data_IF_688086793554
#
_entry.id   IF_688086793554
#
_cell.length_a   1.000
_cell.length_b   1.000
_cell.length_c   1.000
_cell.angle_alpha   90.00
_cell.angle_beta   90.00
_cell.angle_gamma   90.00
#
_symmetry.space_group_name_H-M   'P 1'
#
loop_
_entity.id
_entity.type
_entity.pdbx_description
1 polymer ?
#
# COMPACT_ATOMS: atom_id res chain seq x y z
N UNK A 1 22.87 -7.85 6.08
CA UNK A 1 23.29 -6.13 6.44
C UNK A 1 22.41 -5.28 5.16
N UNK A 2 23.13 -6.10 3.82
CA UNK A 2 22.89 -4.62 2.96
C UNK A 2 21.24 -4.52 2.18
N UNK A 3 20.26 -5.70 2.80
CA UNK A 3 18.89 -5.55 2.32
C UNK A 3 18.13 -4.83 3.90
N UNK A 4 18.56 -4.83 4.41
CA UNK A 4 17.97 -4.52 5.60
C UNK A 4 18.06 -2.58 5.74
N UNK A 5 19.52 -2.29 5.50
CA UNK A 5 19.58 -0.91 5.01
C UNK A 5 18.95 -0.65 3.79
N UNK A 6 18.76 -0.84 2.25
CA UNK A 6 17.80 -0.65 1.59
C UNK A 6 16.46 -0.53 2.14
N UNK A 7 15.65 -1.95 2.97
CA UNK A 7 14.30 -1.41 3.36
C UNK A 7 14.43 -0.11 4.73
N UNK A 8 15.31 0.05 5.50
CA UNK A 8 15.25 0.97 5.78
C UNK A 8 15.14 2.66 5.87
N UNK A 9 16.05 2.69 4.35
CA UNK A 9 15.95 3.76 3.31
C UNK A 9 14.71 4.07 2.98
N UNK A 10 14.19 3.11 2.34
CA UNK A 10 12.91 3.30 1.92
C UNK A 10 11.53 3.45 2.55
N UNK A 11 11.85 2.80 4.03
CA UNK A 11 10.87 3.08 4.91
C UNK A 11 11.28 4.93 5.17
N UNK A 12 12.26 5.36 5.19
CA UNK A 12 12.57 6.75 5.56
C UNK A 12 11.88 7.62 4.67
N UNK A 13 12.42 7.09 2.93
CA UNK A 13 12.02 7.74 1.91
C UNK A 13 10.56 8.36 1.43
N UNK A 14 9.64 7.23 2.36
CA UNK A 14 8.34 7.30 2.43
C UNK A 14 7.76 7.96 3.48
N UNK A 15 9.14 8.42 4.54
CA UNK A 15 7.72 9.10 5.94
C UNK A 15 7.52 8.49 6.71
N UNK A 16 8.13 6.97 7.06
CA UNK A 16 7.62 5.96 7.37
C UNK A 16 8.44 6.13 9.23
N UNK A 17 9.32 7.22 9.08
CA UNK A 17 10.51 7.32 10.15
C UNK A 17 11.44 6.65 10.26
N UNK A 18 12.18 6.09 11.18
CA UNK A 18 13.16 4.89 11.04
C UNK A 18 12.83 3.63 11.61
N UNK A 19 13.02 3.01 10.22
CA UNK A 19 12.66 1.41 11.07
C UNK A 19 13.72 0.53 11.98
N UNK A 20 14.46 1.12 12.29
CA UNK A 20 15.30 0.83 13.56
C UNK A 20 16.88 0.19 12.53
N UNK A 21 17.47 -0.10 13.60
CA UNK A 21 19.05 -0.36 13.49
C UNK A 21 18.91 -2.00 12.83
N UNK A 22 18.27 -2.91 13.43
CA UNK A 22 17.94 -4.09 12.52
C UNK A 22 16.75 -4.33 12.64
N UNK A 23 15.91 -5.19 12.70
CA UNK A 23 14.07 -5.71 12.47
C UNK A 23 14.18 -5.60 14.03
N UNK A 24 13.16 -4.85 14.17
CA UNK A 24 12.90 -5.02 15.98
C UNK A 24 13.96 -4.45 16.72
N UNK A 25 14.72 -3.53 16.60
CA UNK A 25 15.93 -2.62 17.16
C UNK A 25 15.97 -0.91 16.92
N UNK A 26 15.70 -0.46 18.03
CA UNK A 26 15.57 1.28 18.17
C UNK A 26 14.88 1.50 17.03
N UNK A 27 13.53 1.00 16.82
CA UNK A 27 12.93 1.63 16.13
C UNK A 27 12.00 3.40 16.45
N UNK A 28 12.13 3.66 15.43
CA UNK A 28 11.17 4.96 15.77
C UNK A 28 10.69 5.56 14.78
N UNK A 29 9.35 4.44 14.21
CA UNK A 29 8.48 4.97 13.19
C UNK A 29 7.89 5.92 13.31
N UNK A 30 7.33 6.58 12.25
CA UNK A 30 6.76 8.40 12.21
C UNK A 30 5.52 8.00 12.09
N UNK A 31 4.62 8.47 13.25
CA UNK A 31 2.99 7.88 14.05
C UNK A 31 2.24 8.97 13.16
N UNK A 32 3.09 10.02 12.82
CA UNK A 32 2.09 11.47 12.02
C UNK A 32 1.98 11.06 10.44
N UNK A 33 2.48 10.16 9.96
CA UNK A 33 2.97 10.17 8.82
C UNK A 33 1.36 10.23 7.91
N UNK A 34 1.34 10.74 6.67
CA UNK A 34 0.87 10.82 5.62
C UNK A 34 0.37 9.84 4.86
N UNK A 35 1.63 8.81 4.78
CA UNK A 35 1.86 7.21 3.68
C UNK A 35 0.57 6.75 3.56
N UNK A 36 -0.05 6.86 2.19
CA UNK A 36 -1.11 5.60 2.40
C UNK A 36 -1.17 4.59 0.90
N UNK A 37 0.07 4.29 1.13
CA UNK A 37 0.69 3.36 -0.43
C UNK A 37 0.26 1.63 0.45
N UNK A 38 -0.56 1.04 -0.44
CA UNK A 38 -0.83 -0.03 -0.05
C UNK A 38 0.69 -1.12 -0.20
N UNK A 39 1.46 -0.91 -0.51
CA UNK A 39 2.43 -1.88 -1.13
C UNK A 39 3.26 -1.25 0.22
N UNK A 40 3.67 -0.15 1.04
CA UNK A 40 4.05 -0.06 2.30
C UNK A 40 3.82 -0.63 3.37
N UNK A 41 2.15 -0.73 3.16
CA UNK A 41 1.63 -1.41 4.37
C UNK A 41 1.68 -3.23 3.89
N UNK A 42 1.79 -3.75 3.02
CA UNK A 42 2.81 -4.94 2.51
C UNK A 42 3.52 -5.57 3.06
N UNK A 43 4.78 -4.52 3.22
CA UNK A 43 6.43 -4.77 3.10
C UNK A 43 6.20 -4.38 4.76
N UNK A 44 5.58 -3.66 5.80
CA UNK A 44 5.60 -3.68 7.22
C UNK A 44 4.74 -4.73 7.53
N UNK A 45 3.88 -5.17 7.07
CA UNK A 45 3.43 -6.90 7.47
C UNK A 45 4.18 -7.93 6.94
N UNK A 46 5.06 -7.78 6.25
CA UNK A 46 6.24 -8.67 6.06
C UNK A 46 7.69 -8.66 7.20
N UNK A 47 7.55 -7.41 7.44
CA UNK A 47 8.57 -7.07 8.95
C UNK A 47 7.51 -7.57 9.92
N UNK A 48 6.29 -7.40 10.25
CA UNK A 48 5.86 -7.74 11.36
C UNK A 48 6.05 -9.15 11.51
N UNK A 49 5.42 -9.93 10.35
CA UNK A 49 5.74 -11.37 10.65
C UNK A 49 7.41 -11.90 10.55
N UNK A 50 8.31 -11.12 10.41
CA UNK A 50 9.67 -11.73 10.25
C UNK A 50 9.90 -11.27 11.86
N UNK A 51 9.85 -9.92 12.66
CA UNK A 51 10.35 -9.21 13.63
C UNK A 51 8.99 -8.73 14.47
N UNK A 52 7.74 -9.25 15.23
CA UNK A 52 7.22 -8.41 15.51
C UNK A 52 7.01 -7.46 16.47
N UNK A 53 7.01 -6.38 16.20
CA UNK A 53 6.93 -5.13 17.38
C UNK A 53 5.94 -4.09 17.54
N UNK A 54 5.72 -4.03 18.30
CA UNK A 54 4.57 -2.55 18.65
C UNK A 54 4.54 -1.72 17.52
N UNK A 55 5.68 -1.29 17.52
CA UNK A 55 5.73 0.23 16.53
C UNK A 55 5.26 -0.24 14.72
N UNK A 56 5.87 -0.99 14.67
CA UNK A 56 5.67 -2.01 13.38
C UNK A 56 3.94 -1.88 13.12
N UNK A 57 3.32 -2.18 14.32
CA UNK A 57 2.22 -2.84 14.43
C UNK A 57 1.41 -1.59 14.36
N UNK A 58 1.48 -0.34 15.05
CA UNK A 58 0.91 0.61 15.43
C UNK A 58 0.85 1.36 13.86
N UNK A 59 2.19 1.63 13.34
CA UNK A 59 2.60 2.09 11.83
C UNK A 59 1.24 1.71 11.09
N UNK A 60 1.52 0.22 11.28
CA UNK A 60 0.76 -0.65 9.65
C UNK A 60 -0.82 0.07 9.92
N UNK A 61 -1.18 -0.06 11.79
CA UNK A 61 -2.71 1.00 11.68
C UNK A 61 -2.92 1.88 10.71
N UNK A 62 -1.76 2.94 11.26
CA UNK A 62 -1.75 4.36 10.82
C UNK A 62 -2.09 4.14 9.54
N UNK A 63 -1.34 3.48 8.54
CA UNK A 63 -1.12 3.11 7.00
C UNK A 63 -2.50 2.77 6.58
N UNK A 64 -2.82 1.96 7.53
CA UNK A 64 -4.65 1.03 7.37
C UNK A 64 -5.88 2.46 7.40
N UNK A 65 -5.58 3.40 8.24
CA UNK A 65 -6.54 4.75 8.51
C UNK A 65 -6.08 5.40 7.34
N UNK A 66 -4.71 6.19 6.75
CA UNK A 66 -4.73 6.66 6.32
C UNK A 66 -5.26 6.12 4.68
N UNK A 67 -5.45 4.83 4.63
CA UNK A 67 -5.96 4.44 2.60
C UNK A 67 -7.12 4.61 3.32
N UNK A 68 -7.62 4.21 4.36
CA UNK A 68 -9.41 4.30 4.50
C UNK A 68 -9.19 5.97 3.86
N UNK A 69 -8.72 6.81 4.77
CA UNK A 69 -9.31 8.41 4.65
C UNK A 69 -8.89 9.10 3.32
N UNK A 70 -7.59 8.27 2.72
CA UNK A 70 -7.60 9.02 1.74
C UNK A 70 -7.55 8.82 -0.16
N UNK A 71 -7.92 7.53 0.08
CA UNK A 71 -8.41 6.57 -1.08
C UNK A 71 -9.69 5.84 -1.30
N UNK A 72 -10.60 5.93 0.25
CA UNK A 72 -11.83 5.39 -0.32
C UNK A 72 -12.97 6.49 -0.44
N UNK A 73 -13.23 6.55 -1.59
CA UNK A 73 -14.01 8.21 -2.11
C UNK A 73 -15.19 6.49 -2.67
N UNK A 74 -16.79 7.65 -2.26
CA UNK A 74 -17.76 6.96 -2.80
C UNK A 74 -18.17 5.40 -3.59
N UNK A 75 -17.78 4.92 -2.21
CA UNK A 75 -17.61 3.23 -2.17
C UNK A 75 -16.49 2.62 -2.61
N UNK A 76 -15.45 3.29 -3.44
CA UNK A 76 -14.71 2.33 -4.36
C UNK A 76 -12.82 3.08 -3.67
N UNK A 77 -12.23 2.34 -4.15
CA UNK A 77 -10.69 3.03 -3.79
C UNK A 77 -10.13 3.33 -4.85
N UNK A 78 -10.08 4.27 -4.82
CA UNK A 78 -9.31 5.71 -5.66
C UNK A 78 -8.17 6.29 -5.36
N UNK A 79 -7.15 6.59 -6.52
CA UNK A 79 -5.77 7.26 -6.14
C UNK A 79 -6.13 8.88 -5.46
N UNK A 80 -7.46 9.61 -6.09
CA UNK A 80 -8.07 10.92 -5.59
C UNK A 80 -9.93 10.91 -5.54
N UNK A 81 -10.50 11.29 -5.01
CA UNK A 81 -11.67 11.69 -5.39
C UNK A 81 -11.83 12.86 -6.98
N UNK A 82 -10.83 13.07 -7.28
CA UNK A 82 -10.92 13.37 -8.65
C UNK A 82 -11.03 12.47 -9.91
N UNK A 83 -10.52 11.06 -9.65
CA UNK A 83 -10.69 9.98 -10.47
C UNK A 83 -11.99 10.15 -10.87
N UNK A 84 -12.37 9.32 -12.40
CA UNK A 84 -13.36 8.92 -12.94
C UNK A 84 -13.86 7.75 -12.60
N UNK A 85 -12.84 6.72 -12.86
CA UNK A 85 -13.39 5.51 -13.00
C UNK A 85 -12.48 4.54 -11.71
N UNK A 86 -12.61 3.61 -10.87
CA UNK A 86 -12.31 2.56 -10.07
C UNK A 86 -12.18 1.48 -10.80
N UNK A 87 -10.77 1.28 -10.60
CA UNK A 87 -10.15 -0.38 -10.91
C UNK A 87 -10.82 -1.35 -9.99
N UNK A 88 -11.15 -2.32 -10.18
CA UNK A 88 -11.53 -3.66 -9.55
C UNK A 88 -10.80 -3.91 -8.99
N UNK A 89 -9.35 -3.89 -9.94
CA UNK A 89 -7.88 -4.63 -9.36
C UNK A 89 -6.85 -3.45 -8.66
N UNK A 90 -7.89 -2.87 -7.59
CA UNK A 90 -7.14 -1.86 -6.76
C UNK A 90 -6.49 -2.72 -5.70
N UNK A 91 -5.59 -2.32 -4.46
CA UNK A 91 -4.69 -3.29 -4.25
C UNK A 91 -5.17 -2.96 -2.67
N UNK A 92 -5.54 -1.59 -2.37
CA UNK A 92 -6.06 -1.29 -1.24
C UNK A 92 -7.00 -2.01 0.12
N UNK A 93 -7.90 -2.72 -1.20
CA UNK A 93 -8.91 -3.75 0.16
C UNK A 93 -8.21 -5.30 0.57
N UNK A 94 -7.07 -5.69 -0.42
CA UNK A 94 -6.45 -6.92 0.01
C UNK A 94 -5.09 -6.59 0.83
N UNK A 95 -4.49 -5.36 1.40
CA UNK A 95 -3.44 -5.09 1.86
C UNK A 95 -4.50 -4.60 3.32
N UNK A 96 -5.42 -3.85 3.26
CA UNK A 96 -6.51 -3.75 4.27
C UNK A 96 -6.71 -4.70 4.79
N UNK A 97 -7.63 -5.91 4.37
CA UNK A 97 -7.66 -7.18 4.80
C UNK A 97 -6.60 -8.43 5.21
N UNK A 98 -5.37 -8.42 4.41
CA UNK A 98 -4.18 -8.80 5.06
C UNK A 98 -3.43 -8.74 6.39
N UNK A 99 -3.90 -6.92 6.40
CA UNK A 99 -3.70 -6.47 8.19
C UNK A 99 -5.01 -6.60 8.76
N UNK A 100 -6.07 -6.59 8.48
CA UNK A 100 -6.65 -7.67 9.69
C UNK A 100 -6.64 -9.14 9.76
N UNK A 101 -6.38 -9.42 8.94
CA UNK A 101 -6.02 -11.00 8.63
C UNK A 101 -4.56 -11.29 10.26
N UNK A 102 -4.00 -10.19 9.90
CA UNK A 102 -2.98 -10.41 10.52
C UNK A 102 -2.71 -10.18 12.37
N UNK A 103 -3.98 -9.03 12.40
CA UNK A 103 -4.55 -8.75 14.10
C UNK A 103 -5.16 -9.40 14.17
N UNK A 104 -5.83 -10.24 14.08
CA UNK A 104 -6.91 -11.88 14.04
C UNK A 104 -5.80 -12.94 14.71
N UNK A 105 -4.13 -12.82 13.97
CA UNK A 105 -3.91 -14.05 14.12
C UNK A 105 -4.09 -15.05 13.52
N UNK A 106 -5.03 -14.57 12.09
CA UNK A 106 -4.96 -15.68 11.25
C UNK A 106 -4.60 -14.91 9.63
N UNK A 107 -3.45 -15.16 9.16
CA UNK A 107 -2.89 -14.66 8.39
C UNK A 107 -3.22 -15.14 7.11
N UNK A 108 -3.13 -16.57 7.02
CA UNK A 108 -3.55 -17.63 5.63
C UNK A 108 -4.90 -16.79 5.34
N UNK A 109 -5.92 -16.55 6.35
CA UNK A 109 -7.30 -16.05 5.68
C UNK A 109 -7.26 -14.86 4.36
N UNK A 110 -5.80 -14.02 4.15
CA UNK A 110 -5.84 -13.40 3.28
C UNK A 110 -5.00 -14.08 2.17
N UNK A 111 -5.17 -14.10 1.08
CA UNK A 111 -4.52 -14.40 -0.21
C UNK A 111 -2.99 -13.81 -0.45
N UNK A 112 -1.83 -14.47 -0.75
CA UNK A 112 -0.90 -13.98 -0.83
C UNK A 112 -0.89 -12.80 -1.62
N UNK A 113 -0.26 -11.32 -2.15
CA UNK A 113 -0.47 -10.39 -3.05
C UNK A 113 1.01 -10.78 -3.69
N UNK A 114 0.84 -11.34 -4.90
CA UNK A 114 2.36 -12.01 -6.13
C UNK A 114 2.65 -10.80 -6.89
N UNK A 115 2.59 -9.69 -6.61
CA UNK A 115 3.55 -8.17 -7.26
C UNK A 115 2.52 -8.01 -8.80
N UNK A 116 1.51 -8.73 -9.09
CA UNK A 116 1.41 -9.06 -9.99
C UNK A 116 -0.14 -7.66 -10.44
N UNK A 117 -0.49 -7.39 -11.75
CA UNK A 117 -1.17 -6.61 -12.03
C UNK A 117 -1.73 -6.69 -13.65
N UNK A 118 -2.82 -6.81 -13.82
CA UNK A 118 -3.52 -7.01 -15.37
C UNK A 118 -3.89 -5.54 -16.14
N UNK A 119 -2.84 -6.07 -17.43
CA UNK A 119 -3.71 -4.56 -18.38
C UNK A 119 -4.30 -5.21 -19.36
N UNK A 120 -4.54 -3.97 -20.35
CA UNK A 120 -5.23 -3.87 -21.65
C UNK A 120 -4.25 -3.00 -22.83
N UNK A 121 -3.97 -3.40 -23.66
CA UNK A 121 -3.41 -2.69 -24.69
C UNK A 121 -3.91 -2.41 -25.95
N UNK A 122 -3.92 -1.52 -26.46
CA UNK A 122 -4.28 -1.16 -27.66
C UNK A 122 -5.17 0.57 -28.29
N UNK A 123 -5.45 0.34 -29.56
CA UNK A 123 -5.80 2.12 -30.01
C UNK A 123 -7.37 1.94 -29.05
N UNK A 124 -7.40 3.05 -28.63
CA UNK A 124 -8.63 3.86 -27.94
C UNK A 124 -9.16 4.88 -28.28
N UNK A 125 -10.09 5.64 -28.90
CA UNK A 125 -10.38 6.72 -28.71
C UNK A 125 -9.99 7.85 -29.32
N UNK A 126 -9.48 7.19 -30.57
CA UNK A 126 -8.21 8.50 -31.51
C UNK A 126 -6.85 8.37 -30.58
N UNK A 127 -6.69 7.69 -29.14
CA UNK A 127 -5.29 7.14 -28.94
C UNK A 127 -4.68 6.35 -29.75
N UNK A 128 -3.65 6.44 -30.43
CA UNK A 128 -3.10 5.32 -30.67
C UNK A 128 -2.84 4.09 -30.02
N UNK A 129 -1.27 3.89 -30.06
CA UNK A 129 -0.31 2.80 -28.66
C UNK A 129 -0.94 3.32 -27.64
N UNK A 130 -1.82 2.52 -26.71
CA UNK A 130 -2.03 3.03 -25.26
C UNK A 130 -2.61 1.75 -24.50
N UNK A 131 -2.75 2.25 -23.00
CA UNK A 131 -3.12 1.12 -22.61
C UNK A 131 -4.69 2.13 -21.44
N UNK A 132 -5.08 0.37 -20.92
CA UNK A 132 -6.10 0.75 -20.11
C UNK A 132 -5.81 2.00 -18.67
N UNK A 133 -4.57 1.66 -18.39
CA UNK A 133 -3.98 3.02 -17.39
C UNK A 133 -4.18 3.82 -18.03
N UNK A 134 -3.74 4.79 -18.96
CA UNK A 134 -3.59 6.18 -18.99
C UNK A 134 -5.23 6.47 -20.10
N UNK A 135 -5.66 5.34 -20.84
CA UNK A 135 -7.25 5.37 -21.42
C UNK A 135 -8.31 5.88 -20.47
N UNK A 136 -8.36 5.11 -19.70
CA UNK A 136 -8.92 4.66 -18.40
C UNK A 136 -9.06 5.58 -17.06
N UNK A 137 -8.07 4.46 -16.49
CA UNK A 137 -8.02 4.34 -14.75
C UNK A 137 -7.42 5.86 -14.11
N UNK A 138 -6.60 6.64 -15.31
CA UNK A 138 -5.89 7.98 -14.72
C UNK A 138 -6.49 9.28 -14.85
N UNK A 139 -7.75 8.87 -15.80
CA UNK A 139 -8.80 9.99 -15.96
C UNK A 139 -9.33 10.40 -14.60
N UNK A 140 -9.09 12.05 -14.69
CA UNK A 140 -9.80 12.30 -13.89
C UNK A 140 -10.40 13.90 -14.12
N UNK A 141 -11.86 14.18 -13.41
CA UNK A 141 -12.77 15.34 -13.56
C UNK A 141 -11.82 16.37 -12.99
N UNK A 142 -12.18 17.63 -14.19
CA UNK A 142 -11.52 18.91 -13.50
C UNK A 142 -12.24 19.86 -12.49
#
# INVERSE_FOLDING_TARGET
ERLWHTARHIGRGHGLGDLGAAPGVEAAVDLDTDASDPQLLFGLLELLRAAPHPDYRRLALRLGDNILATRFFDGFFLPSSAHVNATFDALEPLALLTLEAHLRGTPEAAPVWPAGRGYIHGPHDGMGRTTDSSAIWSKTRR
#
